data_IF_881680234489
#
_entry.id   IF_881680234489
#
_cell.length_a   1.000
_cell.length_b   1.000
_cell.length_c   1.000
_cell.angle_alpha   90.00
_cell.angle_beta   90.00
_cell.angle_gamma   90.00
#
_symmetry.space_group_name_H-M   'P 1'
#
loop_
_entity.id
_entity.type
_entity.pdbx_description
1 polymer ?
#
# COMPACT_ATOMS: atom_id res chain seq x y z
N UNK A 1 -0.30 26.30 0.82
CA UNK A 1 0.77 25.83 1.92
C UNK A 1 0.75 24.50 1.64
N UNK A 2 1.89 23.54 2.02
CA UNK A 2 1.88 22.07 1.08
C UNK A 2 1.21 21.70 2.60
N UNK A 3 0.89 20.28 1.90
CA UNK A 3 0.50 19.56 2.77
C UNK A 3 1.38 18.45 3.32
N UNK A 4 1.37 17.59 4.78
CA UNK A 4 2.26 16.74 5.21
C UNK A 4 2.10 15.61 4.54
N UNK A 5 3.38 14.65 3.57
CA UNK A 5 3.01 13.08 3.41
C UNK A 5 2.46 12.44 3.55
N UNK A 6 2.36 12.51 5.02
CA UNK A 6 1.92 11.38 5.85
C UNK A 6 0.49 10.85 6.10
N UNK A 7 -0.12 12.57 5.82
CA UNK A 7 -1.56 12.44 5.88
C UNK A 7 -2.00 12.20 5.02
N UNK A 8 -1.73 12.17 3.63
CA UNK A 8 -2.53 11.35 2.71
C UNK A 8 -2.63 10.02 2.60
N UNK A 9 -1.42 9.26 3.22
CA UNK A 9 -0.86 8.26 3.66
C UNK A 9 -2.13 7.57 4.68
N UNK A 10 -2.33 8.29 5.53
CA UNK A 10 -3.10 8.04 6.60
C UNK A 10 -4.73 7.70 6.52
N UNK A 11 -4.98 9.05 5.86
CA UNK A 11 -6.60 9.02 5.32
C UNK A 11 -6.61 7.97 3.90
N UNK A 12 -5.52 7.17 3.35
CA UNK A 12 -5.72 6.55 2.39
C UNK A 12 -5.92 5.12 3.08
N UNK A 13 -4.52 4.73 4.35
CA UNK A 13 -4.87 3.39 5.20
C UNK A 13 -6.09 3.76 5.97
N UNK A 14 -6.58 4.49 6.42
CA UNK A 14 -8.22 4.68 6.98
C UNK A 14 -8.64 3.91 5.71
N UNK A 15 -8.95 4.62 4.63
CA UNK A 15 -10.12 4.38 3.47
C UNK A 15 -10.04 2.68 3.38
N UNK A 16 -8.26 2.59 3.19
CA UNK A 16 -7.95 0.85 2.91
C UNK A 16 -8.79 0.12 4.01
N UNK A 17 -8.12 0.48 5.57
CA UNK A 17 -8.98 -0.23 6.40
C UNK A 17 -10.46 -0.25 6.70
N UNK A 18 -11.09 0.81 6.22
CA UNK A 18 -12.41 0.90 6.04
C UNK A 18 -13.33 -0.14 5.00
N UNK A 19 -12.33 -0.14 3.56
CA UNK A 19 -12.58 -1.29 2.74
C UNK A 19 -12.58 -2.56 3.04
N UNK A 20 -10.97 -2.64 3.80
CA UNK A 20 -11.43 -4.27 4.72
C UNK A 20 -11.87 -5.06 5.48
N UNK A 21 -13.43 -4.09 5.52
CA UNK A 21 -14.47 -4.29 6.66
C UNK A 21 -15.77 -4.43 6.49
N UNK A 22 -15.60 -4.66 4.76
CA UNK A 22 -17.07 -4.44 3.96
C UNK A 22 -16.76 -5.39 2.91
N UNK A 23 -17.80 -6.19 2.50
CA UNK A 23 -17.97 -6.79 1.25
C UNK A 23 -19.22 -6.28 0.37
N UNK A 24 -19.60 -5.46 0.94
CA UNK A 24 -20.90 -4.63 0.40
C UNK A 24 -20.73 -3.71 -1.32
N UNK A 25 -21.06 -3.71 -2.55
CA UNK A 25 -20.35 -3.10 -3.33
C UNK A 25 -20.94 -1.71 -3.67
N UNK A 26 -21.84 -1.44 -3.04
CA UNK A 26 -22.45 0.52 -2.61
C UNK A 26 -21.56 0.47 -1.77
N UNK A 27 -20.87 0.39 -0.63
CA UNK A 27 -20.48 1.06 0.08
C UNK A 27 -18.17 1.02 -0.70
N UNK A 28 -18.34 -0.02 -0.90
CA UNK A 28 -16.76 -0.42 -1.68
C UNK A 28 -16.91 0.77 -3.05
N UNK A 29 -17.83 0.76 -3.63
CA UNK A 29 -18.12 1.96 -4.67
C UNK A 29 -18.13 3.32 -4.63
N UNK A 30 -19.11 3.60 -3.25
CA UNK A 30 -18.78 4.52 -2.49
C UNK A 30 -17.24 5.22 -2.13
N UNK A 31 -16.31 4.29 -2.10
CA UNK A 31 -15.40 4.24 -0.99
C UNK A 31 -14.13 4.64 -2.64
N UNK A 32 -14.19 3.96 -3.84
CA UNK A 32 -13.78 4.26 -5.01
C UNK A 32 -14.27 5.71 -5.49
N UNK A 33 -15.28 6.05 -5.44
CA UNK A 33 -16.02 7.36 -6.09
C UNK A 33 -15.40 8.25 -4.90
N UNK A 34 -15.34 8.42 -3.49
CA UNK A 34 -14.68 9.35 -2.72
C UNK A 34 -13.14 9.23 -2.97
N UNK A 35 -12.28 8.18 -3.06
CA UNK A 35 -10.81 8.62 -3.41
C UNK A 35 -10.49 9.22 -4.71
N UNK A 36 -11.74 8.05 -6.04
CA UNK A 36 -11.61 9.05 -7.57
C UNK A 36 -11.76 10.53 -7.22
N UNK A 37 -12.43 11.17 -6.64
CA UNK A 37 -12.92 12.61 -6.40
C UNK A 37 -11.64 13.69 -5.99
N UNK A 38 -11.58 12.74 -4.60
CA UNK A 38 -10.28 13.75 -4.08
C UNK A 38 -9.12 13.40 -4.62
N UNK A 39 -8.75 12.26 -5.54
CA UNK A 39 -7.41 12.09 -6.12
C UNK A 39 -7.72 13.29 -7.39
N UNK A 40 -8.51 13.51 -7.75
CA UNK A 40 -8.83 14.33 -9.29
C UNK A 40 -8.99 15.65 -8.58
N UNK A 41 -9.11 15.89 -7.90
CA UNK A 41 -9.42 17.33 -6.67
C UNK A 41 -7.86 18.32 -6.27
N UNK A 42 -7.05 17.19 -5.99
CA UNK A 42 -6.21 17.52 -4.92
C UNK A 42 -5.03 17.02 -5.02
N UNK A 43 -5.03 16.21 -6.41
CA UNK A 43 -3.78 15.73 -7.07
C UNK A 43 -2.60 16.95 -7.54
N UNK A 44 -1.76 16.99 -7.27
CA UNK A 44 -0.49 17.99 -7.35
C UNK A 44 0.05 17.47 -8.98
N UNK A 45 -0.13 18.28 -9.69
CA UNK A 45 0.82 17.97 -11.09
C UNK A 45 2.17 17.49 -11.17
N UNK A 46 2.56 16.75 -11.19
CA UNK A 46 3.88 15.39 -10.71
C UNK A 46 3.94 14.39 -11.37
N UNK A 47 4.83 13.93 -11.95
CA UNK A 47 4.93 12.75 -12.64
C UNK A 47 4.08 11.30 -12.13
N UNK A 48 3.88 11.26 -10.76
CA UNK A 48 3.28 10.25 -10.22
C UNK A 48 1.47 10.21 -10.10
N UNK A 49 1.19 11.70 -11.31
CA UNK A 49 -0.36 12.26 -10.59
C UNK A 49 -1.01 10.72 -12.10
N UNK A 50 -0.59 10.19 -12.25
CA UNK A 50 -1.16 9.09 -12.95
C UNK A 50 -1.11 7.84 -12.76
N UNK A 51 -0.68 7.59 -11.51
CA UNK A 51 -0.02 6.71 -11.12
C UNK A 51 -1.88 5.57 -9.98
N UNK A 52 -2.92 6.62 -10.37
CA UNK A 52 -3.75 5.88 -9.80
C UNK A 52 -4.96 5.53 -10.46
N UNK A 53 -4.85 5.76 -11.99
CA UNK A 53 -5.27 5.10 -13.17
C UNK A 53 -4.74 3.97 -13.65
N UNK A 54 -3.55 3.71 -13.55
CA UNK A 54 -2.62 2.48 -13.30
C UNK A 54 -3.37 1.41 -12.11
N UNK A 55 -3.96 2.35 -10.90
CA UNK A 55 -3.96 1.38 -10.17
C UNK A 55 -5.51 0.44 -10.15
N UNK A 56 -6.27 1.58 -10.95
CA UNK A 56 -7.68 1.27 -11.18
C UNK A 56 -7.75 0.51 -12.33
N UNK A 57 -6.61 -0.30 -13.51
CA UNK A 57 -6.81 -0.90 -14.22
C UNK A 57 -6.25 -2.14 -13.47
N UNK A 58 -5.28 -2.16 -12.71
CA UNK A 58 -5.17 -3.53 -12.07
C UNK A 58 -5.96 -3.51 -11.15
N UNK A 59 -6.84 -2.92 -10.86
CA UNK A 59 -8.34 -3.36 -9.79
C UNK A 59 -8.97 -4.19 -11.06
N UNK A 60 -9.35 -3.70 -12.15
CA UNK A 60 -10.43 -4.15 -13.02
C UNK A 60 -9.80 -5.55 -13.48
N UNK A 61 -7.83 -5.72 -13.98
CA UNK A 61 -7.49 -7.12 -14.02
C UNK A 61 -8.39 -8.12 -12.64
N UNK A 62 -7.84 -7.95 -11.29
CA UNK A 62 -7.95 -8.49 -10.98
C UNK A 62 -9.15 -9.13 -10.33
N UNK A 63 -10.58 -8.17 -10.53
CA UNK A 63 -12.02 -8.53 -10.48
C UNK A 63 -12.27 -9.52 -11.68
N UNK A 64 -11.59 -9.37 -12.98
CA UNK A 64 -11.77 -10.11 -14.28
C UNK A 64 -10.82 -11.54 -13.78
N UNK A 65 -9.55 -11.17 -13.68
CA UNK A 65 -9.35 -12.16 -12.97
C UNK A 65 -9.48 -13.59 -11.56
N UNK A 66 -10.59 -12.80 -11.31
CA UNK A 66 -11.26 -13.50 -9.57
C UNK A 66 -12.55 -14.35 -10.16
N UNK A 67 -13.03 -13.13 -11.37
CA UNK A 67 -14.07 -13.56 -11.89
C UNK A 67 -14.05 -14.57 -12.76
N UNK A 68 -12.81 -14.64 -13.43
CA UNK A 68 -12.55 -16.13 -14.06
C UNK A 68 -12.16 -17.30 -13.65
N UNK A 69 -10.92 -16.95 -12.20
CA UNK A 69 -10.90 -18.17 -11.35
C UNK A 69 -12.31 -18.99 -11.19
N UNK A 70 -12.76 -18.01 -10.22
CA UNK A 70 -14.37 -18.36 -9.86
C UNK A 70 -15.36 -19.44 -10.97
N UNK A 71 -14.99 -18.92 -12.22
CA UNK A 71 -15.94 -19.61 -13.37
C UNK A 71 -14.92 -20.93 -13.36
N UNK A 72 -13.83 -21.30 -13.18
CA UNK A 72 -12.65 -22.40 -13.74
C UNK A 72 -13.04 -23.32 -12.89
N UNK A 73 -12.51 -22.14 -11.48
CA UNK A 73 -12.46 -23.57 -10.33
C UNK A 73 -13.48 -24.22 -9.48
N UNK A 74 -14.80 -23.50 -9.96
CA UNK A 74 -16.06 -23.75 -8.98
C UNK A 74 -15.63 -22.60 -7.89
N UNK A 75 -17.06 -22.80 -7.03
CA UNK A 75 -16.94 -21.85 -5.58
C UNK A 75 -18.32 -22.23 -4.85
N UNK A 76 -18.77 -20.89 -4.61
CA UNK A 76 -20.00 -21.18 -3.63
C UNK A 76 -21.26 -21.50 -4.69
N UNK A 77 -21.88 -22.42 -4.44
CA UNK A 77 -23.04 -22.75 -4.97
C UNK A 77 -24.16 -21.96 -4.77
N UNK A 78 -25.40 -21.90 -5.58
CA UNK A 78 -26.69 -21.11 -5.37
C UNK A 78 -27.83 -21.40 -6.06
N UNK A 79 -28.93 -21.45 -5.84
CA UNK A 79 -30.19 -22.44 -6.14
C UNK A 79 -30.17 -21.42 -7.79
N UNK A 80 -29.82 -20.86 -8.52
CA UNK A 80 -29.54 -19.88 -9.51
C UNK A 80 -28.62 -20.36 -11.02
N UNK A 81 -28.72 -21.27 -11.39
CA UNK A 81 -27.31 -21.64 -12.35
C UNK A 81 -28.07 -20.92 -13.76
N UNK A 82 -26.40 -20.42 -14.13
CA UNK A 82 -26.72 -19.17 -15.54
C UNK A 82 -26.08 -20.94 -16.81
N UNK A 83 -25.08 -21.32 -16.46
CA UNK A 83 -24.70 -22.29 -17.53
C UNK A 83 -23.69 -23.37 -16.66
N UNK A 84 -23.48 -24.16 -17.41
CA UNK A 84 -22.78 -25.50 -16.66
C UNK A 84 -21.60 -26.10 -18.05
N UNK A 85 -20.51 -25.82 -16.98
CA UNK A 85 -19.28 -26.06 -17.88
C UNK A 85 -19.00 -27.77 -17.66
N UNK A 86 -18.06 -28.25 -18.99
CA UNK A 86 -17.80 -29.71 -18.72
C UNK A 86 -17.18 -29.93 -17.11
N UNK A 87 -17.38 -30.52 -16.57
CA UNK A 87 -16.61 -31.73 -15.17
C UNK A 87 -15.81 -31.92 -15.71
N UNK A 88 -14.45 -31.86 -15.09
CA UNK A 88 -13.37 -32.69 -15.62
C UNK A 88 -13.40 -33.50 -14.04
N UNK A 89 -13.43 -35.07 -13.72
CA UNK A 89 -13.33 -35.16 -12.65
C UNK A 89 -11.79 -35.67 -12.36
N UNK A 90 -11.61 -34.71 -11.20
CA UNK A 90 -10.25 -35.21 -10.74
C UNK A 90 -10.20 -36.14 -9.67
N UNK A 91 -8.68 -36.42 -9.77
CA UNK A 91 -8.22 -37.75 -8.20
C UNK A 91 -8.55 -37.56 -6.90
N UNK A 92 -8.72 -38.47 -6.52
CA UNK A 92 -9.59 -38.45 -5.31
C UNK A 92 -8.73 -37.73 -3.94
N UNK A 93 -7.33 -37.33 -4.52
CA UNK A 93 -6.56 -36.07 -3.80
C UNK A 93 -7.11 -34.70 -3.91
N UNK A 94 -7.58 -34.74 -4.64
CA UNK A 94 -7.81 -33.49 -5.09
C UNK A 94 -9.65 -32.79 -4.95
N UNK A 95 -10.19 -33.33 -4.31
CA UNK A 95 -11.62 -33.31 -4.18
C UNK A 95 -11.90 -31.78 -3.40
N UNK A 96 -11.22 -30.85 -2.91
CA UNK A 96 -11.35 -29.39 -2.45
C UNK A 96 -11.11 -28.71 -3.97
N UNK A 97 -11.01 -28.98 -5.34
CA UNK A 97 -11.22 -28.18 -6.23
C UNK A 97 -11.56 -28.53 -7.37
N UNK A 98 -12.64 -27.98 -7.64
CA UNK A 98 -13.89 -28.67 -9.22
C UNK A 98 -13.00 -27.88 -9.73
N UNK A 99 -12.67 -28.23 -11.18
CA UNK A 99 -12.33 -27.60 -12.22
C UNK A 99 -13.76 -27.77 -13.26
N UNK A 100 -14.50 -26.85 -13.93
CA UNK A 100 -16.02 -26.49 -14.15
C UNK A 100 -17.19 -26.63 -12.87
N UNK A 101 -18.27 -27.19 -13.77
CA UNK A 101 -19.26 -27.35 -13.27
C UNK A 101 -20.47 -26.07 -13.20
N UNK A 102 -21.44 -26.22 -12.50
CA UNK A 102 -22.46 -25.34 -13.28
C UNK A 102 -22.18 -24.20 -12.24
N UNK A 103 -21.69 -22.99 -13.17
CA UNK A 103 -21.51 -21.49 -12.76
C UNK A 103 -22.89 -20.68 -12.22
N UNK A 104 -22.77 -20.09 -11.05
CA UNK A 104 -24.26 -19.91 -10.37
C UNK A 104 -23.97 -18.47 -10.49
N UNK A 105 -25.37 -17.52 -10.45
CA UNK A 105 -25.59 -16.36 -10.15
C UNK A 105 -24.72 -15.55 -8.83
N UNK A 106 -24.89 -16.32 -7.61
CA UNK A 106 -24.78 -16.19 -6.66
C UNK A 106 -23.51 -16.25 -6.82
N UNK A 107 -23.19 -17.39 -6.86
CA UNK A 107 -21.11 -17.39 -6.85
C UNK A 107 -20.56 -16.48 -7.68
N UNK A 108 -20.72 -16.06 -8.66
CA UNK A 108 -20.64 -14.88 -9.51
C UNK A 108 -20.70 -13.80 -9.25
N UNK A 109 -21.56 -13.18 -8.21
CA UNK A 109 -21.91 -12.49 -7.77
C UNK A 109 -21.05 -11.96 -6.47
N UNK A 110 -21.06 -13.58 -5.26
CA UNK A 110 -19.86 -12.96 -4.28
C UNK A 110 -18.42 -13.25 -4.66
N UNK A 111 -17.82 -13.85 -6.37
CA UNK A 111 -16.84 -13.36 -6.67
C UNK A 111 -16.50 -12.14 -7.51
N UNK A 112 -17.30 -10.97 -7.79
CA UNK A 112 -17.34 -9.89 -8.09
C UNK A 112 -17.08 -9.10 -6.92
N UNK A 113 -18.18 -9.34 -5.70
CA UNK A 113 -18.03 -8.53 -4.55
C UNK A 113 -16.31 -8.48 -3.94
N UNK A 114 -15.85 -9.94 -3.91
CA UNK A 114 -14.53 -10.20 -3.35
C UNK A 114 -13.35 -9.80 -4.11
N UNK A 115 -13.72 -9.37 -5.61
CA UNK A 115 -13.00 -9.00 -6.70
C UNK A 115 -13.05 -7.32 -6.27
N UNK A 116 -14.05 -6.51 -6.01
CA UNK A 116 -14.10 -5.60 -5.82
C UNK A 116 -13.47 -4.74 -5.07
N UNK A 117 -13.59 -5.77 -3.24
CA UNK A 117 -12.81 -5.72 -2.24
C UNK A 117 -11.34 -4.92 -2.44
N UNK A 118 -10.81 -6.19 -2.95
CA UNK A 118 -9.49 -5.84 -3.51
C UNK A 118 -8.92 -4.98 -4.23
N UNK A 119 -9.66 -4.60 -5.43
CA UNK A 119 -9.91 -3.54 -6.17
C UNK A 119 -9.88 -2.37 -5.06
N UNK A 120 -10.83 -1.74 -4.90
CA UNK A 120 -10.74 -1.07 -3.60
C UNK A 120 -9.60 -1.08 -3.10
N UNK A 121 -9.05 -1.54 -2.04
CA UNK A 121 -7.66 -1.54 -1.71
C UNK A 121 -6.55 -1.17 -2.06
N UNK A 122 -6.46 -1.98 -3.37
CA UNK A 122 -5.60 -1.29 -4.48
C UNK A 122 -5.78 0.26 -4.92
N UNK A 123 -6.83 0.55 -5.14
CA UNK A 123 -7.26 2.11 -5.33
C UNK A 123 -7.25 3.02 -4.16
N UNK A 124 -6.96 2.64 -3.33
CA UNK A 124 -6.70 3.58 -2.36
C UNK A 124 -5.07 3.58 -1.96
N UNK A 125 -4.42 2.54 -2.33
CA UNK A 125 -3.17 2.45 -1.87
C UNK A 125 -2.41 2.99 -3.66
N UNK A 126 -3.05 3.19 -4.84
CA UNK A 126 -2.84 3.98 -5.79
C UNK A 126 -3.37 5.57 -5.46
N UNK A 127 -4.24 5.80 -4.92
CA UNK A 127 -4.51 7.32 -4.49
C UNK A 127 -3.67 8.07 -3.67
N UNK A 128 -2.88 7.09 -2.58
CA UNK A 128 -1.97 7.38 -1.72
C UNK A 128 -0.73 7.96 -2.69
N UNK A 129 -0.22 7.12 -3.17
CA UNK A 129 0.29 6.92 -4.25
C UNK A 129 0.75 8.46 -5.00
N UNK A 130 -1.00 8.83 -5.47
CA UNK A 130 -0.85 9.80 -6.88
C UNK A 130 -1.24 11.46 -5.82
N UNK A 131 -1.43 11.15 -4.54
CA UNK A 131 -1.86 12.25 -3.50
C UNK A 131 -0.54 12.85 -2.72
N UNK A 132 0.73 11.51 -2.30
CA UNK A 132 2.11 11.79 -1.78
C UNK A 132 2.81 12.03 -2.23
N UNK A 133 3.81 12.74 -2.70
CA UNK A 133 5.32 12.49 -2.82
C UNK A 133 6.08 11.74 -1.92
N UNK A 134 6.58 10.23 -2.89
CA UNK A 134 7.29 9.14 -2.10
C UNK A 134 8.54 9.72 -1.35
N UNK A 135 9.67 10.26 -2.18
CA UNK A 135 10.78 10.99 -1.64
C UNK A 135 10.35 12.23 -0.59
N UNK A 136 9.81 12.92 -0.38
CA UNK A 136 9.10 13.30 0.93
C UNK A 136 8.81 13.24 1.89
N UNK A 137 7.89 11.42 1.41
CA UNK A 137 7.24 10.66 3.22
C UNK A 137 8.98 10.13 3.81
N UNK A 138 9.77 9.70 2.85
CA UNK A 138 11.25 9.25 3.07
C UNK A 138 11.80 10.27 4.00
N UNK A 139 11.36 11.49 3.48
CA UNK A 139 12.41 12.91 4.36
C UNK A 139 11.65 12.87 5.55
N UNK A 140 10.30 12.62 6.12
CA UNK A 140 9.23 12.35 7.04
C UNK A 140 9.31 11.41 7.96
N UNK A 141 10.28 10.23 7.40
CA UNK A 141 10.99 9.61 8.65
C UNK A 141 11.59 10.07 9.91
N UNK A 142 10.89 9.35 11.16
CA UNK A 142 11.58 9.17 12.22
C UNK A 142 13.45 9.35 12.08
N UNK A 143 13.84 9.75 13.01
CA UNK A 143 15.74 9.86 12.58
C UNK A 143 16.35 8.73 13.22
N UNK A 144 15.15 7.46 13.89
CA UNK A 144 15.75 6.46 14.50
C UNK A 144 15.81 5.54 13.08
N UNK A 145 15.06 5.50 12.04
CA UNK A 145 14.97 4.64 10.68
C UNK A 145 16.22 5.35 9.35
N UNK A 146 17.11 6.65 10.14
CA UNK A 146 18.19 7.72 9.51
C UNK A 146 19.13 6.68 8.56
N UNK A 147 19.52 5.32 8.83
CA UNK A 147 20.07 4.62 8.41
C UNK A 147 19.64 3.86 6.96
N UNK A 148 18.39 3.23 6.81
CA UNK A 148 17.01 2.89 6.12
C UNK A 148 17.15 3.99 5.49
N UNK A 149 16.19 5.26 5.84
CA UNK A 149 16.29 6.70 5.14
C UNK A 149 17.11 6.86 4.05
N UNK A 150 18.50 7.25 4.45
CA UNK A 150 19.61 7.14 3.85
C UNK A 150 19.75 6.29 2.30
N UNK A 151 19.91 4.94 2.83
CA UNK A 151 20.10 3.89 2.01
C UNK A 151 19.12 3.69 0.84
N UNK A 152 17.64 4.56 1.57
CA UNK A 152 16.76 4.03 0.46
C UNK A 152 17.04 5.39 -0.51
N UNK A 153 16.85 6.69 0.08
CA UNK A 153 16.81 7.84 -1.17
C UNK A 153 18.32 7.86 -1.66
N UNK A 154 19.46 7.09 -1.64
CA UNK A 154 20.52 6.90 -2.21
C UNK A 154 20.19 5.78 -3.33
N UNK A 155 19.84 4.61 -3.15
CA UNK A 155 19.00 3.94 -3.91
C UNK A 155 17.70 4.68 -5.36
N UNK A 156 17.31 5.63 -4.66
CA UNK A 156 15.93 6.73 -5.29
C UNK A 156 16.97 7.29 -6.37
N UNK A 157 18.06 7.53 -5.75
CA UNK A 157 19.05 8.57 -6.47
C UNK A 157 19.64 7.47 -7.90
N UNK A 158 20.46 6.68 -7.62
CA UNK A 158 21.20 6.13 -8.06
C UNK A 158 20.83 5.32 -9.41
N UNK A 159 19.39 4.67 -8.92
CA UNK A 159 17.92 3.88 -9.75
C UNK A 159 18.36 4.53 -11.39
N UNK A 160 17.92 5.89 -11.29
CA UNK A 160 17.79 6.22 -12.70
C UNK A 160 19.31 6.65 -13.66
N UNK A 161 20.20 6.41 -12.77
CA UNK A 161 21.96 6.73 -13.22
C UNK A 161 22.33 5.45 -13.56
N UNK A 162 21.54 4.18 -13.24
CA UNK A 162 22.00 2.83 -13.46
C UNK A 162 21.12 2.80 -15.05
N UNK A 163 19.95 3.05 -14.68
CA UNK A 163 19.18 2.79 -16.29
C UNK A 163 20.03 3.99 -17.13
N UNK A 164 20.47 4.65 -17.44
CA UNK A 164 21.64 5.50 -18.06
C UNK A 164 22.43 4.55 -18.54
N UNK A 165 23.27 4.34 -17.55
CA UNK A 165 24.53 3.71 -17.71
C UNK A 165 24.33 2.34 -18.46
N UNK A 166 23.24 1.54 -18.11
CA UNK A 166 22.44 0.67 -18.82
C UNK A 166 22.18 1.15 -20.06
N UNK A 167 21.61 2.17 -20.48
CA UNK A 167 21.17 2.70 -22.05
C UNK A 167 22.51 3.18 -23.09
N UNK A 168 23.30 3.64 -22.51
CA UNK A 168 24.70 3.51 -23.00
C UNK A 168 25.61 2.35 -23.00
N UNK A 169 25.71 1.54 -22.41
CA UNK A 169 26.32 0.01 -22.50
C UNK A 169 25.46 -0.16 -23.41
N UNK A 170 24.36 -0.15 -23.70
CA UNK A 170 23.35 -1.07 -24.75
C UNK A 170 23.69 0.03 -26.17
N UNK A 171 23.92 1.05 -25.98
CA UNK A 171 24.13 1.84 -27.30
C UNK A 171 25.93 1.54 -28.37
N UNK A 172 26.51 1.42 -27.19
CA UNK A 172 28.00 1.08 -27.39
C UNK A 172 27.96 -0.28 -28.04
N UNK A 173 27.53 -1.15 -27.50
CA UNK A 173 27.27 -2.82 -28.06
C UNK A 173 26.58 -2.62 -29.31
N UNK A 174 25.67 -1.84 -29.83
CA UNK A 174 25.39 -1.93 -30.93
C UNK A 174 26.00 -0.69 -31.88
N UNK A 175 26.48 0.28 -31.69
CA UNK A 175 27.61 0.38 -32.37
C UNK A 175 28.61 -0.77 -32.96
N UNK A 176 29.24 -1.17 -31.80
CA UNK A 176 30.55 -2.32 -32.38
C UNK A 176 29.74 -3.69 -32.94
N UNK A 177 28.60 -3.45 -33.77
CA UNK A 177 27.89 -4.29 -34.05
C UNK A 177 27.59 -5.85 -33.36
N UNK A 178 27.19 -5.74 -31.93
CA UNK A 178 27.17 -6.82 -31.06
C UNK A 178 25.92 -6.90 -31.26
N UNK A 179 25.40 -8.56 -31.88
CA UNK A 179 24.00 -9.06 -32.35
C UNK A 179 23.64 -9.53 -31.34
N UNK A 180 24.39 -9.81 -30.22
CA UNK A 180 23.72 -10.81 -28.68
C UNK A 180 22.21 -10.54 -28.70
N UNK A 181 22.07 -11.19 -28.30
CA UNK A 181 19.95 -11.51 -27.36
C UNK A 181 20.37 -12.22 -26.61
N UNK A 182 18.74 -11.92 -25.79
CA UNK A 182 18.82 -12.95 -24.61
C UNK A 182 19.51 -12.78 -23.15
N UNK A 183 19.89 -13.75 -22.72
CA UNK A 183 20.71 -13.88 -21.56
C UNK A 183 22.23 -13.50 -21.76
N UNK A 184 22.81 -14.00 -22.91
CA UNK A 184 24.01 -14.32 -22.76
C UNK A 184 24.24 -12.10 -23.62
N UNK A 185 23.62 -11.66 -24.22
CA UNK A 185 23.33 -10.09 -23.73
C UNK A 185 23.18 -9.19 -22.45
N UNK A 186 22.55 -10.07 -21.84
CA UNK A 186 22.26 -9.47 -19.90
C UNK A 186 23.87 -9.58 -19.62
N UNK A 187 24.08 -10.53 -19.31
CA UNK A 187 25.87 -11.08 -18.90
C UNK A 187 26.69 -10.48 -19.19
N UNK A 188 26.97 -10.17 -20.67
CA UNK A 188 27.65 -9.01 -21.09
C UNK A 188 27.59 -7.52 -21.18
N UNK A 189 26.26 -7.14 -20.35
CA UNK A 189 25.91 -5.79 -19.52
C UNK A 189 25.69 -5.37 -18.24
N UNK A 190 26.03 -6.80 -17.57
CA UNK A 190 26.22 -6.57 -16.42
C UNK A 190 27.49 -5.90 -15.88
N UNK A 191 28.34 -6.66 -16.45
CA UNK A 191 29.69 -6.29 -15.64
C UNK A 191 29.99 -4.53 -15.66
N UNK A 192 29.73 -4.33 -16.89
CA UNK A 192 30.17 -2.61 -16.97
C UNK A 192 29.43 -1.91 -16.37
N UNK A 193 27.86 -1.99 -15.94
CA UNK A 193 26.95 -1.32 -15.19
C UNK A 193 27.07 -1.43 -13.91
N UNK A 194 27.62 -3.19 -13.32
CA UNK A 194 28.46 -3.55 -12.19
C UNK A 194 29.52 -2.54 -11.64
N UNK A 195 30.64 -2.49 -12.79
CA UNK A 195 32.01 -1.35 -12.44
C UNK A 195 31.19 -0.25 -12.46
N UNK A 196 30.48 0.45 -13.91
CA UNK A 196 30.06 1.91 -12.82
C UNK A 196 29.40 2.01 -11.61
N UNK A 197 28.69 0.62 -11.28
CA UNK A 197 27.71 1.09 -10.04
C UNK A 197 28.99 1.32 -8.95
N UNK A 198 30.02 0.63 -9.00
CA UNK A 198 31.10 0.27 -7.99
C UNK A 198 31.38 1.29 -7.72
N UNK A 199 32.30 1.91 -9.12
CA UNK A 199 32.93 3.06 -8.60
C UNK A 199 32.06 4.32 -7.92
N UNK A 200 30.89 4.92 -8.56
CA UNK A 200 30.06 5.53 -8.24
C UNK A 200 29.93 5.42 -6.51
N UNK A 201 29.37 3.94 -5.99
CA UNK A 201 29.47 3.82 -4.44
C UNK A 201 30.33 4.55 -3.59
N UNK A 202 31.18 4.07 -4.50
CA UNK A 202 33.28 4.34 -3.77
C UNK A 202 32.98 5.94 -3.91
N UNK A 203 32.43 6.15 -4.90
CA UNK A 203 33.38 7.95 -4.38
C UNK A 203 32.28 9.11 -3.87
N UNK A 204 30.59 8.14 -3.91
CA UNK A 204 29.85 8.61 -2.77
C UNK A 204 29.99 8.40 -1.61
N UNK A 205 30.73 7.18 -1.03
CA UNK A 205 30.78 6.64 0.10
C UNK A 205 31.73 7.79 0.92
N UNK A 206 33.05 7.71 0.07
CA UNK A 206 34.10 8.74 0.40
C UNK A 206 33.40 10.12 0.58
N UNK A 207 32.55 10.78 -0.60
CA UNK A 207 31.71 11.94 -0.02
C UNK A 207 31.20 11.72 0.86
N UNK A 208 30.90 11.07 1.52
CA UNK A 208 29.99 11.19 2.99
C UNK A 208 30.57 10.96 4.11
N UNK A 209 31.67 10.03 4.06
CA UNK A 209 32.54 10.01 5.44
C UNK A 209 33.66 11.35 5.30
N UNK A 210 33.49 12.57 4.59
CA UNK A 210 34.26 13.16 4.63
C UNK A 210 32.91 14.69 4.94
N UNK A 211 32.34 14.41 4.61
CA UNK A 211 30.74 15.23 5.27
C UNK A 211 30.31 14.73 6.91
N UNK A 212 31.23 13.73 7.02
CA UNK A 212 31.10 13.04 8.12
C UNK A 212 29.67 11.87 8.73
N UNK A 213 29.30 11.97 7.83
CA UNK A 213 27.88 10.70 7.82
C UNK A 213 28.47 9.58 8.58
N UNK A 214 27.45 8.58 9.39
CA UNK A 214 27.94 7.40 9.97
C UNK A 214 28.69 7.66 11.70
N UNK A 215 29.26 9.08 11.37
CA UNK A 215 29.64 8.84 13.22
C UNK A 215 28.29 8.89 14.02
N UNK A 216 28.19 7.50 14.71
CA UNK A 216 27.19 7.88 15.81
C UNK A 216 27.49 9.04 16.79
N UNK A 217 26.32 9.52 16.64
CA UNK A 217 26.36 10.52 17.89
C UNK A 217 26.32 10.42 19.43
N UNK A 218 27.34 10.06 19.80
CA UNK A 218 27.70 9.04 21.30
C UNK A 218 26.41 8.42 22.25
N UNK A 219 25.86 7.19 20.82
CA UNK A 219 24.32 6.90 21.49
C UNK A 219 25.31 5.87 22.32
N UNK A 220 24.67 5.56 23.87
CA UNK A 220 24.77 4.76 24.21
C UNK A 220 24.68 2.85 23.97
N UNK A 221 25.53 2.16 24.52
CA UNK A 221 24.67 0.71 23.88
C UNK A 221 22.96 0.25 24.85
N UNK A 222 23.33 0.95 26.33
CA UNK A 222 21.91 0.70 26.34
C UNK A 222 21.00 1.23 25.66
N UNK A 223 20.89 2.62 24.98
CA UNK A 223 20.06 3.21 24.58
C UNK A 223 19.67 2.47 22.92
N UNK A 224 20.87 1.94 22.29
CA UNK A 224 20.98 0.88 21.62
C UNK A 224 19.64 -0.39 21.41
N UNK A 225 20.10 -0.83 22.60
CA UNK A 225 19.30 -2.01 23.10
C UNK A 225 17.56 -1.31 23.02
N UNK A 226 17.71 -0.55 24.32
CA UNK A 226 16.14 -0.45 24.22
C UNK A 226 15.40 0.46 22.94
N UNK A 227 15.78 1.07 22.01
CA UNK A 227 15.05 1.74 20.91
C UNK A 227 14.68 -0.12 20.00
N UNK A 228 15.92 -0.61 19.70
CA UNK A 228 15.78 -2.07 19.35
C UNK A 228 14.85 -2.98 19.79
N UNK A 229 14.58 -2.99 20.81
CA UNK A 229 13.42 -3.64 22.11
C UNK A 229 12.25 -3.12 21.93
N UNK A 230 12.12 -1.85 21.69
CA UNK A 230 10.74 -0.84 21.78
C UNK A 230 10.20 -1.06 20.86
N UNK A 231 10.80 -1.00 19.38
CA UNK A 231 10.61 -1.40 17.86
C UNK A 231 10.59 -3.06 17.28
N UNK A 232 11.28 -3.26 17.85
CA UNK A 232 10.99 -5.32 17.64
C UNK A 232 9.75 -5.80 18.72
N UNK A 233 9.61 -5.12 19.80
CA UNK A 233 7.86 -5.66 20.66
C UNK A 233 7.42 -5.11 20.22
N UNK A 234 7.04 -3.88 19.61
CA UNK A 234 6.18 -2.82 18.76
C UNK A 234 5.62 -3.81 17.87
N UNK A 235 6.88 -4.04 17.02
CA UNK A 235 6.23 -4.42 15.64
C UNK A 235 5.46 -6.02 16.10
N UNK A 236 5.93 -7.25 16.97
CA UNK A 236 5.41 -8.33 17.37
C UNK A 236 3.64 -8.10 17.86
N UNK A 237 3.45 -7.42 18.52
CA UNK A 237 2.36 -6.48 19.43
C UNK A 237 1.46 -6.20 18.12
N UNK A 238 2.10 -5.74 17.04
CA UNK A 238 1.22 -5.15 15.81
C UNK A 238 0.69 -6.36 14.89
N UNK A 239 2.08 -7.31 14.59
CA UNK A 239 1.42 -8.05 13.74
C UNK A 239 0.85 -9.40 14.83
N UNK A 240 0.64 -9.89 15.90
CA UNK A 240 -0.02 -10.90 17.23
C UNK A 240 -1.55 -10.46 16.87
N UNK A 241 -1.61 -8.67 17.02
CA UNK A 241 -2.95 -7.84 17.29
C UNK A 241 -3.66 -8.33 15.52
N UNK A 242 -2.60 -7.61 15.03
CA UNK A 242 -3.77 -7.63 13.34
C UNK A 242 -3.96 -9.15 13.30
N UNK A 243 -2.88 -10.52 14.19
CA UNK A 243 -3.64 -11.81 13.92
C UNK A 243 -4.81 -11.94 14.52
N UNK A 244 -4.80 -11.39 15.43
CA UNK A 244 -6.34 -11.55 16.23
C UNK A 244 -7.34 -10.83 15.41
N UNK A 245 -7.52 -9.78 14.72
CA UNK A 245 -8.40 -9.13 14.54
C UNK A 245 -8.72 -10.13 12.59
N UNK A 246 -7.92 -10.49 12.32
CA UNK A 246 -8.38 -11.19 11.22
C UNK A 246 -8.58 -12.60 11.19
N UNK A 247 -8.00 -13.63 12.16
CA UNK A 247 -8.55 -14.60 12.43
C UNK A 247 -9.65 -14.94 13.44
N UNK A 248 -10.32 -13.91 14.01
CA UNK A 248 -11.39 -13.49 14.75
C UNK A 248 -10.95 -13.96 16.28
N UNK A 249 -9.92 -14.67 16.58
CA UNK A 249 -9.39 -15.11 17.55
C UNK A 249 -9.64 -14.74 19.04
N UNK A 250 -9.06 -13.60 19.01
CA UNK A 250 -9.24 -13.29 20.35
C UNK A 250 -9.36 -11.55 19.79
N UNK A 251 -9.68 -10.48 21.04
CA UNK A 251 -9.89 -8.69 20.94
C UNK A 251 -8.58 -8.68 20.41
N UNK A 252 -8.07 -8.34 19.24
CA UNK A 252 -7.12 -7.62 19.03
C UNK A 252 -7.12 -6.14 18.85
N UNK A 253 -7.52 -5.45 19.39
CA UNK A 253 -7.01 -4.23 19.33
C UNK A 253 -6.39 -3.47 20.67
N UNK A 254 -6.48 -4.00 21.78
CA UNK A 254 -5.53 -3.91 22.77
C UNK A 254 -3.81 -4.56 22.15
N UNK A 255 -3.67 -5.51 21.81
CA UNK A 255 -2.11 -5.84 21.02
C UNK A 255 -2.27 -4.92 20.41
N UNK A 256 -3.27 -4.53 19.33
CA UNK A 256 -2.63 -3.51 18.40
C UNK A 256 -2.01 -2.33 18.91
N UNK A 257 -3.45 -1.52 19.85
CA UNK A 257 -2.95 -0.06 20.17
C UNK A 257 -1.68 -0.45 21.16
N UNK A 258 -1.24 -1.22 21.70
CA UNK A 258 0.15 -1.79 22.49
C UNK A 258 1.27 -1.16 21.90
N UNK A 259 0.87 -2.28 20.51
CA UNK A 259 2.27 -2.50 19.18
C UNK A 259 2.37 -1.87 18.97
N UNK A 260 1.35 -0.18 18.28
CA UNK A 260 1.50 0.82 17.59
C UNK A 260 2.00 1.86 18.85
N UNK A 261 1.78 1.96 20.12
CA UNK A 261 2.25 2.77 21.40
C UNK A 261 3.95 2.39 21.49
N UNK A 262 4.08 0.94 21.36
CA UNK A 262 5.76 0.69 21.39
C UNK A 262 6.53 1.00 20.65
N UNK A 263 5.68 0.89 19.51
CA UNK A 263 6.36 1.05 17.88
C UNK A 263 6.91 2.69 18.11
N UNK A 264 5.88 3.49 18.37
CA UNK A 264 6.37 4.79 18.34
C UNK A 264 6.73 5.62 19.46
N UNK A 265 6.73 4.77 20.30
CA UNK A 265 7.94 5.38 21.67
C UNK A 265 9.03 4.68 21.03
N UNK A 266 9.95 3.77 20.71
CA UNK A 266 10.47 3.73 20.03
C UNK A 266 11.25 4.15 18.82
N UNK A 267 10.46 4.73 18.19
CA UNK A 267 10.81 5.84 17.30
C UNK A 267 10.67 7.26 17.76
N UNK A 268 10.48 7.29 18.63
CA UNK A 268 10.33 9.19 19.33
C UNK A 268 11.39 8.71 20.31
N UNK A 269 11.80 7.79 20.90
CA UNK A 269 13.16 7.61 21.90
C UNK A 269 14.61 7.66 20.87
N UNK A 270 14.09 7.05 19.41
CA UNK A 270 15.59 6.55 18.13
C UNK A 270 15.55 8.07 17.94
N UNK A 271 14.39 8.87 17.40
CA UNK A 271 14.24 9.92 16.66
C UNK A 271 15.37 11.19 17.85
N UNK A 272 14.77 11.34 18.79
CA UNK A 272 15.55 12.59 19.89
C UNK A 272 17.11 12.44 19.86
N UNK A 273 17.79 11.42 19.31
CA UNK A 273 19.19 11.10 19.28
C UNK A 273 20.18 11.82 17.81
N UNK A 274 19.30 11.95 16.64
CA UNK A 274 20.34 12.40 15.36
C UNK A 274 20.28 14.28 15.40
N UNK A 275 21.36 14.69 15.67
CA UNK A 275 21.46 16.59 15.51
C UNK A 275 20.72 16.60 14.28
N UNK A 276 20.13 17.57 13.64
CA UNK A 276 19.90 17.86 12.45
C UNK A 276 20.03 19.78 12.64
N UNK A 277 20.87 19.97 11.81
CA UNK A 277 21.82 20.94 11.71
C UNK A 277 21.01 21.95 10.87
N UNK A 278 20.41 21.34 9.43
CA UNK A 278 19.43 22.58 8.75
C UNK A 278 18.52 21.12 8.02
N UNK A 279 17.13 21.32 8.99
CA UNK A 279 15.69 20.63 8.51
C UNK A 279 15.04 21.30 8.52
N UNK A 280 14.35 21.60 7.38
CA UNK A 280 12.86 22.78 7.25
C UNK A 280 11.83 21.23 7.20
N UNK A 281 11.08 20.90 8.70
CA UNK A 281 10.03 19.93 8.53
C UNK A 281 8.82 19.99 7.68
N UNK A 282 8.23 19.36 6.93
CA UNK A 282 6.78 19.58 6.37
C UNK A 282 6.39 19.84 7.97
N UNK A 283 4.96 21.01 7.90
CA UNK A 283 4.88 20.93 9.68
C UNK A 283 3.34 20.42 9.43
N UNK A 284 3.15 19.56 10.46
CA UNK A 284 1.74 18.99 10.47
C UNK A 284 0.62 20.56 10.84
N UNK A 285 -0.05 20.89 9.90
CA UNK A 285 -1.06 21.94 9.72
C UNK A 285 -2.44 21.65 10.05
N UNK A 286 -3.21 22.15 10.88
CA UNK A 286 -4.72 22.15 11.13
C UNK A 286 -5.34 20.72 9.86
N UNK A 287 -4.97 21.71 8.73
CA UNK A 287 -5.16 20.91 7.52
C UNK A 287 -5.03 19.72 6.95
N UNK A 288 -3.34 19.54 7.32
CA UNK A 288 -3.13 17.76 7.48
C UNK A 288 -3.86 17.19 8.35
N UNK A 289 -4.00 17.74 9.42
CA UNK A 289 -4.31 16.69 10.43
C UNK A 289 -5.74 16.84 10.21
N UNK A 290 -6.83 17.56 9.63
CA UNK A 290 -8.31 16.93 9.10
C UNK A 290 -8.37 16.35 8.13
N UNK A 291 -7.02 16.22 7.27
CA UNK A 291 -7.35 15.21 6.08
C UNK A 291 -6.75 13.98 6.76
N UNK A 292 -5.68 13.76 7.70
CA UNK A 292 -5.52 12.41 8.43
C UNK A 292 -6.69 11.77 9.12
N UNK A 293 -7.25 12.94 10.02
CA UNK A 293 -8.59 12.35 10.84
C UNK A 293 -9.76 11.90 10.03
N UNK A 294 -10.21 12.77 9.11
CA UNK A 294 -11.40 12.35 8.31
C UNK A 294 -11.35 11.10 7.31
N UNK A 295 -9.99 10.12 6.68
CA UNK A 295 -9.99 8.57 6.72
C UNK A 295 -9.54 7.75 7.86
N UNK A 296 -8.84 8.25 9.46
CA UNK A 296 -9.18 7.62 10.72
C UNK A 296 -10.62 7.19 10.57
N UNK A 297 -11.65 8.26 10.44
CA UNK A 297 -12.80 8.43 11.00
C UNK A 297 -13.82 7.23 10.44
N UNK A 298 -13.30 7.62 8.92
CA UNK A 298 -13.94 6.45 8.23
C UNK A 298 -13.81 4.83 8.80
N UNK A 299 -12.86 4.29 8.82
CA UNK A 299 -12.06 3.60 9.31
C UNK A 299 -12.58 3.00 10.58
N UNK A 300 -12.60 3.76 11.40
CA UNK A 300 -13.21 3.50 12.97
C UNK A 300 -14.78 3.30 12.71
N UNK A 301 -15.61 3.78 11.98
CA UNK A 301 -17.16 3.82 11.78
C UNK A 301 -17.14 2.50 11.30
N UNK A 302 -16.32 1.85 10.28
CA UNK A 302 -16.49 1.05 9.34
C UNK A 302 -16.24 -0.12 10.61
N UNK A 303 -15.39 -0.18 10.69
CA UNK A 303 -14.47 -1.06 12.23
C UNK A 303 -15.74 -1.74 13.79
N UNK A 304 -16.27 -0.57 13.93
CA UNK A 304 -16.77 -0.62 15.42
C UNK A 304 -18.30 -0.59 14.59
N UNK A 305 -19.06 -0.56 13.39
CA UNK A 305 -20.07 -0.15 12.96
C UNK A 305 -21.01 -1.74 13.57
N UNK A 306 -20.61 -2.75 13.06
CA UNK A 306 -21.22 -4.22 13.82
C UNK A 306 -22.29 -4.43 12.52
N UNK A 307 -22.20 -3.51 11.56
CA UNK A 307 -23.30 -3.71 11.05
C UNK A 307 -23.52 -4.56 9.58
N UNK A 308 -24.59 -5.81 9.71
CA UNK A 308 -24.75 -6.55 9.10
C UNK A 308 -24.65 -6.42 7.74
N UNK A 309 -25.36 -5.49 7.24
CA UNK A 309 -25.42 -5.07 6.07
C UNK A 309 -24.16 -4.40 5.56
N UNK A 310 -22.91 -4.93 6.15
CA UNK A 310 -21.41 -4.97 5.46
C UNK A 310 -21.19 -5.93 5.20
N UNK A 311 -21.34 -6.98 5.47
CA UNK A 311 -21.34 -8.37 4.50
C UNK A 311 -22.37 -9.21 4.35
N UNK A 312 -22.71 -7.93 2.85
CA UNK A 312 -24.35 -8.85 2.46
C UNK A 312 -24.04 -10.82 2.07
N UNK A 313 -25.25 -11.25 2.56
CA UNK A 313 -25.42 -12.67 1.92
C UNK A 313 -25.50 -12.60 0.18
N UNK A 314 -25.13 -13.49 -0.28
CA UNK A 314 -25.14 -14.36 -1.77
C UNK A 314 -26.04 -14.91 -1.88
N UNK A 315 -26.34 -15.98 -0.91
CA UNK A 315 -27.01 -17.17 -0.96
C UNK A 315 -28.31 -16.69 0.06
N UNK A 316 -29.72 -16.84 0.00
CA UNK A 316 -29.87 -16.13 -1.36
C UNK A 316 -29.40 -15.07 -2.02
N UNK A 317 -29.86 -14.89 -3.49
CA UNK A 317 -29.30 -13.38 -4.13
C UNK A 317 -30.51 -12.16 -3.91
N UNK A 318 -29.89 -11.26 -2.83
CA UNK A 318 -30.30 -10.07 -2.12
C UNK A 318 -29.88 -8.63 -2.85
N UNK A 319 -30.59 -7.77 -3.00
CA UNK A 319 -29.96 -6.52 -2.87
C UNK A 319 -29.06 -6.14 -2.20
N UNK A 320 -28.20 -5.62 -2.29
CA UNK A 320 -27.58 -5.29 -1.04
C UNK A 320 -27.96 -3.44 -0.74
N UNK A 321 -28.20 -3.12 0.48
CA UNK A 321 -28.97 -2.42 1.50
C UNK A 321 -27.51 -1.37 1.33
N UNK A 322 -27.98 -0.09 1.83
CA UNK A 322 -26.51 0.95 1.96
C UNK A 322 -26.80 1.34 3.18
N UNK A 323 -25.89 0.81 4.40
CA UNK A 323 -25.78 1.32 5.75
C UNK A 323 -25.73 2.78 5.36
N UNK A 324 -26.74 4.17 5.96
CA UNK A 324 -26.41 4.73 5.92
C UNK A 324 -25.25 5.53 7.33
N UNK A 325 -25.14 4.90 7.82
CA UNK A 325 -23.77 5.50 9.32
C UNK A 325 -22.70 5.15 8.26
N UNK A 326 -22.08 3.77 8.15
CA UNK A 326 -21.08 4.08 7.53
C UNK A 326 -20.79 4.37 6.17
N UNK A 327 -21.99 4.85 5.27
CA UNK A 327 -21.88 5.35 3.88
C UNK A 327 -21.73 6.97 4.41
N UNK A 328 -22.35 7.94 5.21
CA UNK A 328 -21.73 8.87 5.89
C UNK A 328 -20.87 9.39 6.59
N UNK A 329 -19.95 7.87 7.17
CA UNK A 329 -18.59 8.45 7.58
C UNK A 329 -17.51 7.67 5.98
N UNK A 330 -17.94 7.26 5.40
CA UNK A 330 -16.88 7.40 4.14
C UNK A 330 -17.25 8.73 3.11
N UNK A 331 -18.41 9.46 3.47
CA UNK A 331 -18.66 10.51 2.93
C UNK A 331 -17.80 11.67 3.89
N UNK A 332 -17.75 11.72 4.64
CA UNK A 332 -16.40 12.61 5.44
C UNK A 332 -15.27 12.37 5.22
N UNK A 333 -14.74 11.44 4.18
CA UNK A 333 -13.54 11.55 3.85
C UNK A 333 -13.35 12.15 2.64
N UNK A 334 -14.34 12.93 2.47
CA UNK A 334 -14.16 13.85 1.21
C UNK A 334 -13.67 15.61 1.60
N UNK A 335 -14.14 15.13 3.05
CA UNK A 335 -13.47 16.95 3.61
C UNK A 335 -11.86 17.14 3.33
N UNK A 336 -10.72 16.35 2.53
CA UNK A 336 -9.71 17.00 1.78
C UNK A 336 -10.25 17.71 0.91
N UNK A 337 -11.29 17.62 0.23
CA UNK A 337 -11.33 18.48 -1.17
C UNK A 337 -12.38 19.85 -0.74
N UNK A 338 -12.78 19.98 0.62
CA UNK A 338 -13.01 21.33 0.86
C UNK A 338 -11.79 22.03 1.80
N UNK A 339 -10.83 21.39 2.22
CA UNK A 339 -9.95 21.67 3.13
C UNK A 339 -8.76 22.15 1.85
N UNK A 340 -8.63 21.50 0.96
CA UNK A 340 -7.02 21.42 0.26
C UNK A 340 -7.01 22.39 -1.31
N UNK A 341 -8.65 22.49 -1.55
CA UNK A 341 -9.37 23.33 -2.47
C UNK A 341 -9.23 24.93 -2.16
N UNK A 342 -7.73 25.44 -2.39
CA UNK A 342 -7.32 26.85 -2.58
C UNK A 342 -7.29 27.10 -3.89
N UNK A 343 -8.47 28.21 -4.64
CA UNK A 343 -8.07 28.88 -6.08
C UNK A 343 -6.96 28.88 -6.26
#
# INVERSE_FOLDING_TARGET
MRLHSGAWWLWALGLATAASRTTNPLVLGLILAVAGVVVVTCRANTPWAGTYGVFLKFGLVVIGLRVLLHVFLGGIGGPTTLFTLPQVPLPDWAQGIRIGGPVTAEGLVFALYQGLLLATILSCVGAANALANPKRLLRSLPAALYEVSVAVVVALTVAPQLVSSARAVRRARRLRGDTARGVRAVRTMLVPVLEDALDRSLVLAASMDSRGYGRTAGITRKDRVLTGALVLTGLFGLCIGMYGLLADAYSGWPLLALGGLLAVAGLRTGARRVPRTRYRPDRWTARAVGVAVSGVAAAVVLVFSGDPALAPTTVPLQAPELPLVPALAVLVALVPVAIVRER
#
